data_IF_106275177578
#
_entry.id   IF_106275177578
#
_cell.length_a   1.000
_cell.length_b   1.000
_cell.length_c   1.000
_cell.angle_alpha   90.00
_cell.angle_beta   90.00
_cell.angle_gamma   90.00
#
_symmetry.space_group_name_H-M   'P 1'
#
loop_
_entity.id
_entity.type
_entity.pdbx_description
1 polymer ?
#
# COMPACT_ATOMS: atom_id res chain seq x y z
N UNK A 1 12.72 0.45 11.70
CA UNK A 1 12.03 -1.33 11.50
C UNK A 1 11.84 -0.98 9.83
N UNK A 2 12.04 -1.91 9.29
CA UNK A 2 11.35 -2.88 7.57
C UNK A 2 10.66 -4.60 8.27
N UNK A 3 9.86 -4.42 8.02
CA UNK A 3 8.83 -5.67 8.03
C UNK A 3 8.19 -6.15 6.99
N UNK A 4 8.71 -7.05 6.08
CA UNK A 4 7.79 -7.80 4.89
C UNK A 4 7.93 -9.18 5.00
N UNK A 5 6.90 -9.86 4.62
CA UNK A 5 6.68 -10.62 4.86
C UNK A 5 7.58 -12.21 4.25
N UNK A 6 8.13 -11.58 2.57
CA UNK A 6 9.36 -12.11 2.08
C UNK A 6 10.65 -11.69 2.42
N UNK A 7 11.12 -12.96 2.98
CA UNK A 7 12.53 -12.75 3.25
C UNK A 7 13.36 -12.26 1.98
N UNK A 8 13.22 -13.01 0.79
CA UNK A 8 14.01 -12.57 -0.14
C UNK A 8 13.72 -10.95 -0.12
N UNK A 9 12.77 -10.12 -0.36
CA UNK A 9 12.72 -8.81 -0.25
C UNK A 9 14.05 -7.67 0.90
N UNK A 10 13.84 -8.80 2.11
CA UNK A 10 14.49 -7.94 3.54
C UNK A 10 16.22 -8.33 3.07
N UNK A 11 16.22 -9.31 1.94
CA UNK A 11 16.98 -10.09 1.92
C UNK A 11 17.99 -9.03 0.78
N UNK A 12 17.08 -8.55 -0.42
CA UNK A 12 17.89 -7.54 -1.63
C UNK A 12 17.71 -6.10 -1.13
N UNK A 13 17.22 -5.83 0.33
CA UNK A 13 17.29 -4.99 0.91
C UNK A 13 18.90 -4.38 2.23
N UNK A 14 19.26 -5.76 1.89
CA UNK A 14 20.29 -5.36 2.91
C UNK A 14 21.49 -4.62 3.07
N UNK A 15 21.77 -3.88 2.24
CA UNK A 15 22.21 -2.71 2.08
C UNK A 15 21.93 -1.55 2.86
N UNK A 16 20.86 -1.32 3.36
CA UNK A 16 19.88 -0.23 3.53
C UNK A 16 20.13 -0.62 5.42
N UNK A 17 20.81 0.17 6.68
CA UNK A 17 20.92 0.17 7.42
C UNK A 17 19.79 0.69 8.56
N UNK A 18 19.16 -0.48 8.56
CA UNK A 18 17.97 -0.44 8.74
C UNK A 18 17.74 -2.02 9.49
N UNK A 19 16.99 -2.18 10.79
CA UNK A 19 16.82 -3.11 11.37
C UNK A 19 15.84 -3.64 10.83
N UNK A 20 15.70 -5.17 10.52
CA UNK A 20 14.93 -6.46 9.38
C UNK A 20 13.97 -7.10 10.04
N UNK A 21 12.66 -7.58 10.01
CA UNK A 21 11.87 -8.29 10.69
C UNK A 21 10.69 -9.05 9.52
N UNK A 22 10.87 -9.98 9.53
CA UNK A 22 10.13 -10.56 8.43
C UNK A 22 8.42 -10.63 9.63
N UNK A 23 7.55 -10.89 8.80
CA UNK A 23 6.10 -10.48 9.63
C UNK A 23 5.20 -10.31 8.55
N UNK A 24 3.98 -10.87 9.06
CA UNK A 24 2.58 -10.65 8.30
C UNK A 24 1.86 -9.49 8.41
N UNK A 25 1.90 -8.71 7.81
CA UNK A 25 1.10 -7.39 8.01
C UNK A 25 -0.24 -7.17 8.77
N UNK A 26 -0.96 -8.30 9.02
CA UNK A 26 -1.85 -9.43 9.59
C UNK A 26 -2.14 -9.27 11.01
N UNK A 27 -0.30 -9.60 11.47
CA UNK A 27 -0.50 -9.85 12.60
C UNK A 27 1.36 -9.62 12.92
N UNK A 28 1.51 -8.32 12.87
CA UNK A 28 2.79 -8.25 13.22
C UNK A 28 3.83 -8.04 14.42
N UNK A 29 4.98 -8.67 14.54
CA UNK A 29 5.56 -9.02 15.18
C UNK A 29 6.31 -7.89 16.53
N UNK A 30 5.13 -7.35 16.52
CA UNK A 30 5.48 -5.96 17.78
C UNK A 30 4.66 -5.78 18.63
N UNK A 31 4.81 -5.20 20.00
CA UNK A 31 3.97 -4.96 21.06
C UNK A 31 3.29 -3.55 20.86
N UNK A 32 2.15 -3.36 21.72
CA UNK A 32 1.01 -1.83 21.21
C UNK A 32 1.44 -1.15 21.37
N UNK A 33 1.21 0.30 20.65
CA UNK A 33 1.93 1.28 20.92
C UNK A 33 3.45 1.83 21.22
N UNK A 34 3.88 0.93 20.16
CA UNK A 34 5.70 1.43 20.18
C UNK A 34 5.93 2.05 19.14
N UNK A 35 5.42 2.28 17.76
CA UNK A 35 5.80 3.29 16.88
C UNK A 35 5.10 4.95 16.72
N UNK A 36 5.59 5.70 16.27
CA UNK A 36 5.34 6.77 16.15
C UNK A 36 4.62 7.07 15.06
N UNK A 37 5.02 6.42 13.88
CA UNK A 37 4.32 6.30 12.77
C UNK A 37 4.45 5.09 12.06
N UNK A 38 3.68 4.77 11.50
CA UNK A 38 3.75 3.67 10.16
C UNK A 38 3.15 3.76 9.06
N UNK A 39 4.07 3.03 8.06
CA UNK A 39 4.07 3.75 6.55
C UNK A 39 4.01 2.57 5.80
N UNK A 40 3.23 2.20 4.98
CA UNK A 40 3.46 1.05 3.88
C UNK A 40 3.06 1.88 2.12
N UNK A 41 4.04 1.87 1.39
CA UNK A 41 4.67 1.89 0.25
C UNK A 41 4.32 0.38 -0.82
N UNK A 42 3.31 0.33 -1.74
CA UNK A 42 3.06 -0.53 -3.01
C UNK A 42 2.62 -1.88 -2.10
N UNK A 43 2.47 -2.22 -0.85
CA UNK A 43 2.55 -2.86 -0.13
C UNK A 43 0.74 -3.48 0.19
N UNK A 44 0.22 -2.27 0.24
CA UNK A 44 -1.08 -2.83 1.35
C UNK A 44 -2.26 -3.65 0.06
N UNK A 45 -2.15 -3.26 -1.08
CA UNK A 45 -2.78 -4.28 -2.13
C UNK A 45 -2.85 -5.68 -2.00
N UNK A 46 -1.34 -6.14 -1.53
CA UNK A 46 -0.94 -7.45 -1.35
C UNK A 46 -1.10 -8.09 -0.03
N UNK A 47 -1.62 -7.37 1.02
CA UNK A 47 -2.00 -8.02 2.12
C UNK A 47 -3.77 -8.64 1.81
N UNK A 48 -3.55 -9.55 2.38
CA UNK A 48 -4.69 -10.80 2.21
C UNK A 48 -6.24 -10.14 2.73
N UNK A 49 -5.83 -9.22 3.66
CA UNK A 49 -6.94 -9.03 4.89
C UNK A 49 -6.64 -7.59 4.93
N UNK A 50 -6.71 -6.32 4.02
CA UNK A 50 -6.35 -5.26 4.16
C UNK A 50 -6.97 -4.44 5.34
N UNK A 51 -8.11 -4.60 6.23
CA UNK A 51 -9.19 -4.12 7.24
C UNK A 51 -8.36 -4.79 8.54
N UNK A 52 -7.89 -5.67 8.20
CA UNK A 52 -6.97 -6.46 9.55
C UNK A 52 -5.39 -5.62 9.87
N UNK A 53 -4.69 -6.17 8.34
CA UNK A 53 -3.72 -5.01 8.31
C UNK A 53 -3.61 -3.82 8.76
N UNK A 54 -4.45 -3.06 8.29
CA UNK A 54 -4.91 -1.74 8.85
C UNK A 54 -5.24 -1.32 10.83
N UNK A 55 -5.87 -2.11 10.91
CA UNK A 55 -6.28 -2.05 12.31
C UNK A 55 -4.97 -2.87 13.35
N UNK A 56 -4.20 -3.70 12.61
CA UNK A 56 -2.66 -3.90 12.96
C UNK A 56 -1.79 -2.96 13.00
N UNK A 57 -1.88 -2.38 12.12
CA UNK A 57 -0.67 -1.15 11.84
C UNK A 57 -1.13 -0.24 13.07
N UNK A 58 -2.39 -0.09 13.47
CA UNK A 58 -3.01 1.16 14.62
C UNK A 58 -2.66 0.73 15.52
N UNK A 59 -2.65 -0.63 16.31
CA UNK A 59 -2.11 -1.54 17.03
C UNK A 59 -0.67 -1.26 17.76
N UNK A 60 -0.02 -1.55 16.68
CA UNK A 60 1.31 -1.34 17.13
C UNK A 60 2.14 0.59 17.20
N UNK A 61 0.98 1.29 16.76
CA UNK A 61 0.77 2.39 16.63
C UNK A 61 0.51 3.32 17.84
N UNK A 62 1.68 4.55 18.30
CA UNK A 62 0.93 4.81 19.57
C UNK A 62 -0.07 5.93 19.41
N UNK A 63 -1.08 5.87 20.32
CA UNK A 63 -1.81 7.45 20.46
C UNK A 63 -1.30 8.29 20.00
N UNK A 64 -2.05 9.30 19.18
CA UNK A 64 -1.45 10.20 18.29
C UNK A 64 -0.24 10.29 16.92
N UNK A 65 -0.15 8.63 16.76
CA UNK A 65 0.75 8.38 16.24
C UNK A 65 0.17 8.60 14.75
N UNK A 66 0.83 8.06 13.42
CA UNK A 66 0.52 8.31 12.41
C UNK A 66 0.69 7.22 11.40
N UNK A 67 -0.33 7.24 10.78
CA UNK A 67 -0.14 6.09 9.25
C UNK A 67 0.17 7.00 8.23
N UNK A 68 0.96 6.50 7.15
CA UNK A 68 1.11 6.84 5.32
C UNK A 68 1.01 5.72 4.83
N UNK A 69 0.56 5.77 3.67
CA UNK A 69 -0.25 4.78 2.48
C UNK A 69 0.32 5.00 1.40
N UNK A 70 1.09 4.74 0.60
CA UNK A 70 1.40 5.23 -0.55
C UNK A 70 0.93 4.23 -1.56
N UNK A 71 0.20 4.15 -2.34
CA UNK A 71 -0.30 3.10 -3.29
C UNK A 71 -1.27 3.59 -4.79
N UNK A 72 -1.45 2.69 -5.33
CA UNK A 72 -1.92 2.41 -6.79
C UNK A 72 -3.32 3.18 -6.44
N UNK A 73 -3.54 3.72 -7.27
CA UNK A 73 -5.41 4.30 -7.18
C UNK A 73 -6.02 4.76 -8.39
N UNK A 74 -6.96 5.51 -8.69
CA UNK A 74 -8.00 5.97 -10.12
C UNK A 74 -7.35 7.00 -10.13
N UNK A 75 -7.19 7.30 -11.47
CA UNK A 75 -7.21 8.53 -11.76
C UNK A 75 -8.01 9.42 -11.75
N UNK A 76 -7.65 10.74 -11.17
CA UNK A 76 -9.12 11.77 -11.42
C UNK A 76 -9.68 12.41 -12.14
N UNK A 77 -9.04 12.42 -13.58
CA UNK A 77 -9.47 12.88 -15.13
C UNK A 77 -10.03 11.55 -15.45
N UNK A 78 -11.69 11.46 -15.71
CA UNK A 78 -12.32 10.44 -16.53
C UNK A 78 -11.46 10.09 -18.20
N UNK A 79 -11.19 11.00 -19.04
CA UNK A 79 -10.70 10.35 -20.19
C UNK A 79 -8.96 9.83 -19.44
N UNK A 80 -8.62 10.28 -19.02
CA UNK A 80 -6.98 9.76 -18.86
C UNK A 80 -7.27 8.74 -17.71
N UNK A 81 -8.71 8.29 -17.19
CA UNK A 81 -8.43 6.51 -16.30
C UNK A 81 -8.87 5.88 -17.76
N UNK A 82 -9.65 6.33 -18.16
CA UNK A 82 -9.73 4.83 -19.65
C UNK A 82 -8.99 4.81 -19.81
N UNK A 83 -7.53 5.96 -20.73
CA UNK A 83 -6.37 5.68 -21.21
C UNK A 83 -5.27 4.58 -20.42
N UNK A 84 -5.66 4.90 -19.42
CA UNK A 84 -4.90 4.49 -18.63
C UNK A 84 -5.06 2.82 -18.38
N UNK A 85 -6.40 2.88 -17.99
CA UNK A 85 -7.06 1.14 -17.86
C UNK A 85 -6.31 0.62 -19.14
N UNK A 86 -6.72 1.41 -20.48
CA UNK A 86 -6.77 0.34 -21.76
C UNK A 86 -4.81 0.34 -21.58
N UNK A 87 -4.19 1.07 -21.25
CA UNK A 87 -2.64 0.84 -21.21
C UNK A 87 -2.64 -0.16 -20.34
N UNK A 88 -2.66 -0.56 -18.46
CA UNK A 88 -2.36 -1.12 -18.08
C UNK A 88 -3.34 -2.46 -18.61
N UNK A 89 -4.00 -2.60 -19.13
CA UNK A 89 -4.88 -3.93 -19.50
C UNK A 89 -4.41 -4.67 -20.96
N UNK A 90 -3.83 -4.07 -21.70
CA UNK A 90 -3.50 -4.10 -22.74
C UNK A 90 -2.13 -4.31 -23.38
N UNK A 91 -1.49 -2.88 -22.93
CA UNK A 91 -0.57 -2.44 -23.43
C UNK A 91 1.08 -3.26 -22.55
N UNK A 92 1.15 -2.93 -21.13
CA UNK A 92 1.58 -3.23 -20.06
C UNK A 92 2.16 -4.58 -20.63
N UNK A 93 1.23 -6.15 -20.69
CA UNK A 93 1.51 -7.10 -20.32
C UNK A 93 2.10 -7.71 -22.02
N UNK A 94 1.89 -7.32 -22.84
CA UNK A 94 2.29 -7.21 -24.34
C UNK A 94 3.78 -6.85 -24.26
N UNK A 95 4.25 -5.66 -23.75
CA UNK A 95 5.33 -4.89 -23.50
C UNK A 95 6.28 -5.89 -22.69
N UNK A 96 5.57 -6.45 -21.45
CA UNK A 96 6.44 -6.90 -20.26
C UNK A 96 6.86 -8.68 -20.99
N UNK A 97 5.53 -8.97 -21.63
CA UNK A 97 5.95 -10.51 -22.44
C UNK A 97 7.21 -10.42 -23.47
N UNK A 98 7.42 -9.17 -23.99
CA UNK A 98 8.29 -8.77 -24.90
C UNK A 98 9.86 -8.52 -24.34
N UNK A 99 9.94 -7.60 -23.14
CA UNK A 99 10.99 -7.76 -22.96
C UNK A 99 11.47 -7.78 -21.36
N UNK A 100 10.33 -8.51 -20.55
CA UNK A 100 10.56 -9.13 -19.35
C UNK A 100 11.12 -10.20 -19.28
N UNK A 101 11.80 -10.92 -18.27
CA UNK A 101 11.83 -12.50 -17.28
C UNK A 101 11.05 -12.87 -16.76
N UNK A 102 10.13 -12.16 -16.10
CA UNK A 102 8.72 -12.12 -15.73
C UNK A 102 7.88 -11.18 -15.89
N UNK A 103 7.26 -12.23 -17.28
CA UNK A 103 5.64 -11.27 -17.89
C UNK A 103 4.27 -11.49 -16.58
N UNK A 104 4.29 -12.86 -16.34
CA UNK A 104 3.36 -12.72 -15.10
C UNK A 104 3.29 -11.90 -13.85
N UNK A 105 4.13 -11.36 -13.31
CA UNK A 105 4.44 -10.41 -12.13
C UNK A 105 3.72 -8.87 -12.83
N UNK A 106 3.89 -8.93 -14.37
CA UNK A 106 3.15 -7.48 -14.28
C UNK A 106 1.77 -7.57 -15.14
N UNK A 107 1.13 -9.05 -15.20
CA UNK A 107 -0.32 -8.99 -15.36
C UNK A 107 -0.72 -9.09 -13.84
N UNK A 108 -0.04 -9.79 -12.97
CA UNK A 108 -0.49 -9.66 -11.49
C UNK A 108 -0.56 -8.31 -11.15
N UNK A 109 0.16 -7.44 -11.49
CA UNK A 109 0.36 -6.01 -11.16
C UNK A 109 -0.72 -5.26 -11.65
N UNK A 110 -1.19 -5.55 -13.19
CA UNK A 110 -2.13 -5.23 -13.73
C UNK A 110 -3.55 -5.37 -13.41
N UNK A 111 -3.31 -6.49 -12.90
CA UNK A 111 -5.09 -7.00 -12.30
C UNK A 111 -5.23 -6.64 -10.78
N UNK A 112 -4.00 -6.17 -9.88
CA UNK A 112 -3.99 -6.02 -8.68
C UNK A 112 -4.20 -4.48 -8.39
N UNK A 113 -3.66 -3.62 -9.59
CA UNK A 113 -4.58 -2.50 -9.40
C UNK A 113 -5.89 -1.91 -9.76
N UNK A 114 -6.40 -2.74 -10.73
CA UNK A 114 -7.72 -2.55 -11.40
C UNK A 114 -8.15 -3.48 -10.31
N UNK A 115 -8.14 -4.05 -9.36
CA UNK A 115 -9.38 -4.62 -8.26
C UNK A 115 -9.09 -3.44 -6.85
N UNK A 116 -7.90 -2.90 -6.96
CA UNK A 116 -7.72 -1.93 -5.82
C UNK A 116 -8.78 -0.62 -5.94
N UNK A 117 -9.17 -0.32 -4.49
CA UNK A 117 -10.08 1.08 -4.17
C UNK A 117 -9.69 2.04 -4.83
N UNK A 118 -10.14 2.95 -5.33
CA UNK A 118 -10.17 4.18 -5.82
C UNK A 118 -9.59 4.99 -3.97
N UNK A 119 -9.48 6.41 -4.05
CA UNK A 119 -9.05 7.13 -3.15
C UNK A 119 -9.64 7.46 -2.05
N UNK A 120 -11.13 7.86 -2.31
CA UNK A 120 -12.26 7.99 -1.13
C UNK A 120 -12.33 6.48 -0.40
N UNK A 121 -12.64 5.76 -1.44
CA UNK A 121 -12.75 4.03 -0.45
C UNK A 121 -11.55 3.52 0.19
N UNK A 122 -10.62 3.91 0.14
CA UNK A 122 -9.33 3.24 0.58
C UNK A 122 -9.49 4.05 1.60
N UNK A 123 -9.74 5.50 1.73
CA UNK A 123 -9.57 6.28 2.96
C UNK A 123 -10.91 5.88 3.89
N UNK A 124 -12.16 5.63 3.65
CA UNK A 124 -13.26 5.21 4.33
C UNK A 124 -12.28 3.46 5.03
N UNK A 125 -11.83 2.83 4.59
CA UNK A 125 -11.27 1.64 4.63
C UNK A 125 -10.41 2.11 6.04
N UNK A 126 -9.43 2.98 5.54
CA UNK A 126 -8.48 3.60 6.88
C UNK A 126 -9.15 4.22 8.15
N UNK A 127 -10.53 4.88 7.85
CA UNK A 127 -11.29 5.30 9.20
C UNK A 127 -11.86 4.31 10.00
N UNK A 128 -12.53 2.90 9.33
CA UNK A 128 -13.59 1.72 9.25
C UNK A 128 -11.95 1.21 10.29
N UNK A 129 -10.75 1.39 10.26
CA UNK A 129 -9.84 0.72 11.00
C UNK A 129 -9.35 1.27 12.44
N UNK A 130 -10.29 2.23 12.57
CA UNK A 130 -9.47 3.19 13.32
C UNK A 130 -8.52 4.41 13.45
N UNK A 131 -8.32 4.61 11.97
CA UNK A 131 -7.74 5.92 11.96
C UNK A 131 -8.26 7.00 12.05
N UNK A 132 -7.88 8.31 12.42
CA UNK A 132 -8.51 9.56 12.18
C UNK A 132 -8.23 10.75 11.47
N UNK A 133 -9.05 12.03 11.11
CA UNK A 133 -8.47 12.70 10.35
C UNK A 133 -7.58 12.42 8.91
N UNK A 134 -8.74 11.00 8.34
CA UNK A 134 -8.01 10.64 7.35
C UNK A 134 -8.10 12.08 5.95
N UNK A 135 -7.09 11.84 5.45
CA UNK A 135 -6.72 12.66 3.99
C UNK A 135 -5.90 12.26 3.14
N UNK A 136 -6.09 12.68 1.68
CA UNK A 136 -5.51 11.92 0.10
C UNK A 136 -4.84 13.26 -0.23
N UNK A 137 -3.69 12.46 -0.51
CA UNK A 137 -3.23 13.72 -2.00
C UNK A 137 -3.08 12.89 -3.14
N UNK A 138 -3.48 12.93 -4.64
CA UNK A 138 -3.45 12.56 -5.68
C UNK A 138 -1.08 12.98 -6.27
N UNK A 139 -0.70 11.83 -7.12
CA UNK A 139 0.17 12.07 -7.34
C UNK A 139 0.23 11.36 -8.74
N UNK A 140 0.54 12.38 -9.51
CA UNK A 140 0.86 11.35 -11.03
C UNK A 140 -1.02 11.87 -11.53
N UNK A 141 -1.29 12.64 -11.67
CA UNK A 141 -3.09 12.90 -12.01
C UNK A 141 -3.88 11.91 -11.34
N UNK A 142 -3.42 11.02 -10.22
CA UNK A 142 -4.20 10.07 -9.69
C UNK A 142 -3.63 8.86 -9.50
N UNK A 143 -3.25 8.64 -10.43
CA UNK A 143 -2.25 6.93 -10.60
C UNK A 143 -1.83 6.73 -9.20
N UNK A 144 -1.72 7.77 -7.88
CA UNK A 144 -0.90 6.88 -7.19
C UNK A 144 -1.73 7.85 -6.00
N UNK A 145 -2.27 7.43 -5.13
CA UNK A 145 -2.06 8.45 -3.95
C UNK A 145 -1.42 8.31 -2.33
N UNK A 146 -1.37 9.57 -1.81
CA UNK A 146 -0.96 9.33 -0.55
C UNK A 146 -1.84 9.64 0.26
N UNK A 147 -2.28 8.80 1.03
CA UNK A 147 -3.30 8.67 2.26
C UNK A 147 -2.64 9.08 3.37
N UNK A 148 -3.00 9.58 4.08
CA UNK A 148 -2.21 9.93 5.55
C UNK A 148 -3.77 10.20 6.69
N UNK A 149 -3.34 9.35 8.03
CA UNK A 149 -4.35 9.48 9.09
C UNK A 149 -3.26 9.28 10.56
N UNK A 150 -4.26 9.57 11.58
CA UNK A 150 -3.69 9.42 12.56
C UNK A 150 -4.36 8.39 13.73
N UNK A 151 -3.83 7.70 14.47
CA UNK A 151 -4.53 7.12 15.52
C UNK A 151 -5.08 8.05 16.61
N UNK A 152 -5.92 8.09 17.17
CA UNK A 152 -6.79 8.90 18.17
C UNK A 152 -5.93 9.01 19.40
N UNK A 153 -5.87 10.23 19.96
CA UNK A 153 -4.91 10.64 21.48
C UNK A 153 -6.02 9.80 22.40
N UNK A 154 -5.67 9.12 23.22
CA UNK A 154 -6.55 8.34 24.47
C UNK A 154 -7.38 9.62 24.79
#
# INVERSE_FOLDING_TARGET
VAADFSVGMLAAGAARDVPKVVGDATRLPFADDVFDAVTISFGLRNVVDTQAGLREMARVTRPGGRLVVCEFSTPSNGLFATVYKEYLMRALPRVARAVSSNPEAYVYLAESIRAWPGQAALAQQITQAGWTGVRWRNLTGGIVALHAGHKPSR
#
